data_IF_892767720472
#
_entry.id   IF_892767720472
#
_cell.length_a   1.000
_cell.length_b   1.000
_cell.length_c   1.000
_cell.angle_alpha   90.00
_cell.angle_beta   90.00
_cell.angle_gamma   90.00
#
_symmetry.space_group_name_H-M   'P 1'
#
loop_
_entity.id
_entity.type
_entity.pdbx_description
1 polymer ?
#
# COMPACT_ATOMS: atom_id res chain seq x y z
N UNK A 1 14.59 4.62 8.21
CA UNK A 1 14.48 2.87 7.37
C UNK A 1 16.18 3.10 7.14
N UNK A 2 16.63 1.94 7.33
CA UNK A 2 18.22 1.69 7.06
C UNK A 2 18.60 0.57 5.52
N UNK A 3 18.22 1.86 4.53
CA UNK A 3 18.41 0.69 3.47
C UNK A 3 19.77 -0.05 3.39
N UNK A 4 19.80 -0.88 3.47
CA UNK A 4 20.86 -2.33 3.44
C UNK A 4 21.45 -2.06 2.03
N UNK A 5 23.06 -1.99 2.02
CA UNK A 5 23.16 -1.83 0.71
C UNK A 5 23.64 -3.07 0.14
N UNK A 6 23.02 -3.56 -0.99
CA UNK A 6 23.56 -5.13 -1.52
C UNK A 6 25.40 -4.66 -1.89
N UNK A 7 25.48 -6.22 -2.33
CA UNK A 7 27.14 -6.42 -2.15
C UNK A 7 27.47 -5.87 -3.90
N UNK A 8 28.14 -6.34 -4.56
CA UNK A 8 28.41 -5.66 -5.90
C UNK A 8 27.82 -6.17 -6.99
N UNK A 9 27.79 -7.90 -6.46
CA UNK A 9 26.75 -8.83 -7.58
C UNK A 9 24.80 -7.92 -7.88
N UNK A 10 24.56 -7.86 -6.16
CA UNK A 10 23.20 -7.17 -5.82
C UNK A 10 23.07 -5.72 -6.59
N UNK A 11 24.36 -5.19 -6.53
CA UNK A 11 23.95 -3.53 -7.25
C UNK A 11 24.39 -4.32 -8.87
N UNK A 12 24.67 -4.69 -9.65
CA UNK A 12 24.70 -5.15 -11.09
C UNK A 12 23.04 -5.32 -11.42
N UNK A 13 22.92 -6.68 -10.87
CA UNK A 13 21.68 -7.29 -11.13
C UNK A 13 20.46 -6.08 -10.86
N UNK A 14 20.68 -5.27 -10.00
CA UNK A 14 19.58 -3.98 -9.97
C UNK A 14 19.69 -3.28 -11.37
N UNK A 15 20.94 -2.84 -11.60
CA UNK A 15 21.26 -1.94 -12.90
C UNK A 15 20.77 -2.68 -14.58
N UNK A 16 21.15 -4.08 -14.12
CA UNK A 16 20.40 -4.70 -15.07
C UNK A 16 18.82 -4.82 -15.53
N UNK A 17 18.22 -5.32 -14.57
CA UNK A 17 16.76 -5.49 -14.29
C UNK A 17 15.76 -4.32 -14.07
N UNK A 18 16.46 -2.85 -13.74
CA UNK A 18 15.85 -1.83 -13.67
C UNK A 18 16.33 -1.30 -15.49
N UNK A 19 17.28 -1.49 -15.78
CA UNK A 19 17.69 -1.06 -17.47
C UNK A 19 16.50 -1.68 -18.03
N UNK A 20 16.23 -3.21 -18.15
CA UNK A 20 15.60 -4.12 -18.77
C UNK A 20 14.08 -3.27 -18.43
N UNK A 21 13.77 -3.56 -17.11
CA UNK A 21 12.35 -2.72 -16.83
C UNK A 21 11.74 -1.41 -17.53
N UNK A 22 12.96 -0.54 -17.74
CA UNK A 22 12.70 0.95 -18.62
C UNK A 22 12.73 0.58 -20.22
N UNK A 23 13.54 -0.60 -20.70
CA UNK A 23 12.83 -0.56 -21.66
C UNK A 23 12.01 -1.49 -22.09
N UNK A 24 11.61 -2.26 -21.52
CA UNK A 24 10.10 -3.13 -22.11
C UNK A 24 9.45 -2.08 -21.45
N UNK A 25 9.16 -1.78 -20.48
CA UNK A 25 8.05 -1.03 -20.26
C UNK A 25 7.63 0.35 -21.31
N UNK A 26 8.84 1.08 -21.30
CA UNK A 26 8.89 2.30 -21.93
C UNK A 26 9.34 2.66 -23.29
N UNK A 27 10.28 1.50 -23.27
CA UNK A 27 10.50 1.21 -25.11
C UNK A 27 10.20 0.64 -25.84
N UNK A 28 9.01 -0.58 -25.08
CA UNK A 28 8.42 -1.43 -25.90
C UNK A 28 7.34 -1.71 -25.80
N UNK A 29 6.68 -1.35 -24.95
CA UNK A 29 5.28 -1.81 -23.82
C UNK A 29 4.35 -0.55 -24.25
N UNK A 30 4.98 0.29 -23.65
CA UNK A 30 3.87 1.59 -24.17
C UNK A 30 3.91 2.35 -25.73
N UNK A 31 4.95 2.45 -26.18
CA UNK A 31 4.73 2.50 -27.67
C UNK A 31 4.00 1.55 -28.40
N UNK A 32 4.07 0.37 -27.96
CA UNK A 32 3.74 -0.47 -28.75
C UNK A 32 1.51 -0.39 -28.37
N UNK A 33 1.49 -0.60 -27.00
CA UNK A 33 -0.15 -0.05 -26.89
C UNK A 33 -0.87 0.62 -27.39
N UNK A 34 -0.03 2.44 -27.18
CA UNK A 34 -0.61 3.13 -27.56
C UNK A 34 -0.01 3.84 -28.88
N UNK A 35 0.50 3.28 -29.86
CA UNK A 35 0.61 3.25 -31.48
C UNK A 35 2.09 4.36 -31.29
N UNK A 36 2.74 4.74 -30.61
CA UNK A 36 3.56 6.01 -30.54
C UNK A 36 5.04 5.53 -31.11
N UNK A 37 5.39 6.63 -31.79
CA UNK A 37 7.02 6.29 -32.15
C UNK A 37 7.99 5.79 -30.74
N UNK A 38 9.22 4.83 -31.37
CA UNK A 38 9.51 4.46 -30.02
C UNK A 38 10.73 5.27 -29.68
N UNK A 39 10.40 5.82 -28.25
CA UNK A 39 11.08 6.95 -27.37
C UNK A 39 12.65 6.05 -26.86
N UNK A 40 13.60 7.09 -28.01
CA UNK A 40 14.83 7.09 -27.43
C UNK A 40 15.39 6.91 -26.31
N UNK A 41 14.78 7.79 -24.96
CA UNK A 41 15.40 7.94 -24.11
C UNK A 41 15.32 7.39 -22.73
N UNK A 42 14.55 6.08 -23.22
CA UNK A 42 14.67 4.70 -22.25
C UNK A 42 15.61 3.37 -22.69
N UNK A 43 16.12 3.78 -24.20
CA UNK A 43 17.06 3.40 -23.90
C UNK A 43 19.05 4.10 -23.99
N UNK A 44 18.59 5.21 -23.56
CA UNK A 44 19.77 5.94 -23.41
C UNK A 44 19.55 5.83 -21.98
N UNK A 45 18.74 5.56 -21.11
CA UNK A 45 18.51 5.62 -19.75
C UNK A 45 19.27 3.85 -19.19
N UNK A 46 18.44 2.86 -20.11
CA UNK A 46 19.18 1.63 -19.62
C UNK A 46 20.53 1.27 -20.15
N UNK A 47 21.18 2.10 -21.39
CA UNK A 47 22.57 2.11 -21.64
C UNK A 47 23.44 2.45 -20.72
N UNK A 48 22.83 3.55 -19.88
CA UNK A 48 23.76 3.98 -18.68
C UNK A 48 23.88 3.44 -17.72
N UNK A 49 22.44 2.39 -17.25
CA UNK A 49 22.17 1.90 -15.84
C UNK A 49 22.93 0.78 -16.26
N UNK A 50 22.87 -0.08 -17.41
CA UNK A 50 24.16 -1.20 -17.56
C UNK A 50 25.69 -0.76 -17.69
N UNK A 51 25.92 0.13 -18.50
CA UNK A 51 27.01 0.84 -18.04
C UNK A 51 27.78 0.95 -16.95
N UNK A 52 26.83 1.47 -16.31
CA UNK A 52 27.19 1.57 -14.86
C UNK A 52 27.27 0.45 -14.15
N UNK A 53 26.58 -0.41 -14.36
CA UNK A 53 26.28 -1.70 -13.86
C UNK A 53 27.94 -2.73 -13.81
N UNK A 54 27.88 -2.86 -15.57
CA UNK A 54 29.13 -3.49 -16.16
C UNK A 54 30.64 -2.86 -15.58
N UNK A 55 30.85 -2.01 -15.54
CA UNK A 55 31.95 -1.40 -15.54
C UNK A 55 32.28 -1.12 -14.13
N UNK A 56 31.53 -0.24 -13.50
CA UNK A 56 32.11 0.44 -11.72
C UNK A 56 30.36 0.78 -10.52
N UNK A 57 29.84 -0.90 -10.63
CA UNK A 57 28.93 -0.74 -9.84
C UNK A 57 28.76 -0.20 -8.57
N UNK A 58 30.00 0.15 -8.30
CA UNK A 58 30.29 0.83 -6.92
C UNK A 58 29.35 2.01 -7.29
N UNK A 59 29.49 2.74 -8.28
CA UNK A 59 28.78 4.22 -8.07
C UNK A 59 27.00 4.01 -8.33
N UNK A 60 27.12 2.55 -8.97
CA UNK A 60 25.09 2.48 -9.04
C UNK A 60 24.64 2.25 -7.03
N UNK A 61 25.22 2.75 -6.10
CA UNK A 61 25.07 2.54 -5.17
C UNK A 61 23.96 3.94 -4.36
N UNK A 62 24.57 4.90 -5.39
CA UNK A 62 23.72 6.10 -4.49
C UNK A 62 22.62 6.15 -5.79
N UNK A 63 22.43 5.98 -7.05
CA UNK A 63 21.20 5.79 -7.48
C UNK A 63 20.33 4.53 -6.83
N UNK A 64 20.71 3.16 -6.41
CA UNK A 64 19.67 2.68 -5.95
C UNK A 64 19.13 3.06 -4.30
N UNK A 65 20.23 3.70 -3.05
CA UNK A 65 19.75 4.36 -2.48
C UNK A 65 18.58 5.44 -2.40
N UNK A 66 18.82 6.21 -3.84
CA UNK A 66 17.97 6.94 -3.96
C UNK A 66 16.32 6.52 -4.37
N UNK A 67 16.85 5.48 -5.07
CA UNK A 67 15.38 4.76 -5.71
C UNK A 67 14.48 3.98 -4.45
N UNK A 68 15.56 3.37 -4.30
CA UNK A 68 14.76 2.41 -2.82
C UNK A 68 14.20 3.40 -1.76
N UNK A 69 14.64 4.28 -1.77
CA UNK A 69 13.85 5.81 -0.60
C UNK A 69 12.56 5.81 -1.49
N UNK A 70 12.19 6.21 -2.61
CA UNK A 70 11.42 6.56 -3.17
C UNK A 70 10.43 5.45 -3.31
N UNK A 71 10.94 3.90 -3.26
CA UNK A 71 10.01 2.94 -3.46
C UNK A 71 9.41 2.91 -2.55
N UNK A 72 10.08 2.81 -0.86
CA UNK A 72 9.92 2.97 0.84
C UNK A 72 8.37 4.15 0.88
N UNK A 73 9.33 5.20 0.46
CA UNK A 73 7.79 6.19 0.64
C UNK A 73 6.12 5.67 -0.69
N UNK A 74 6.39 5.27 -1.63
CA UNK A 74 5.59 4.77 -2.17
C UNK A 74 4.86 3.45 -2.01
N UNK A 75 5.83 2.79 -0.92
CA UNK A 75 4.88 1.41 -0.95
C UNK A 75 3.94 2.24 0.61
N UNK A 76 5.02 2.97 1.25
CA UNK A 76 4.12 3.49 2.60
C UNK A 76 2.78 4.10 1.77
N UNK A 77 2.25 5.37 1.12
CA UNK A 77 1.50 5.71 0.20
C UNK A 77 0.69 4.52 -0.14
N UNK A 78 1.17 3.38 -0.88
CA UNK A 78 0.31 2.18 -1.03
C UNK A 78 -0.88 1.97 -0.11
N UNK A 79 -0.11 1.05 0.86
CA UNK A 79 -0.47 0.38 2.12
C UNK A 79 -2.19 1.18 2.47
N UNK A 80 -1.47 2.80 3.07
CA UNK A 80 -2.74 3.77 3.16
C UNK A 80 -4.19 3.74 2.42
N UNK A 81 -3.66 3.67 0.98
CA UNK A 81 -4.85 4.09 -0.55
C UNK A 81 -5.24 2.74 -0.24
N UNK A 82 -4.45 1.55 -0.28
CA UNK A 82 -5.31 0.10 -0.50
C UNK A 82 -6.22 0.43 1.26
N UNK A 83 -5.70 0.70 1.69
CA UNK A 83 -6.72 0.50 2.96
C UNK A 83 -7.91 1.36 3.43
N UNK A 84 -7.49 2.87 3.02
CA UNK A 84 -8.33 4.02 2.88
C UNK A 84 -9.64 3.17 1.33
N UNK A 85 -9.10 3.03 0.37
CA UNK A 85 -9.89 2.39 -0.74
C UNK A 85 -11.25 1.12 -0.18
N UNK A 86 -10.28 0.39 0.58
CA UNK A 86 -11.25 -0.80 0.92
C UNK A 86 -12.09 -0.23 2.04
N UNK A 87 -11.61 0.95 3.34
CA UNK A 87 -13.06 1.16 4.06
C UNK A 87 -13.70 2.00 3.12
N UNK A 88 -13.79 2.86 2.19
CA UNK A 88 -14.44 3.45 1.34
C UNK A 88 -15.45 2.79 0.41
N UNK A 89 -14.76 1.79 0.25
CA UNK A 89 -15.62 1.17 -1.05
C UNK A 89 -16.71 -0.56 -0.27
N UNK A 90 -15.92 -0.85 0.89
CA UNK A 90 -16.35 -1.84 1.62
C UNK A 90 -17.12 -1.54 3.07
N UNK A 91 -16.51 -0.95 3.70
CA UNK A 91 -17.10 -0.69 4.82
C UNK A 91 -18.31 0.56 4.87
N UNK A 92 -18.03 1.79 4.21
CA UNK A 92 -18.83 3.12 4.17
C UNK A 92 -20.22 2.32 3.34
N UNK A 93 -20.08 2.02 2.36
CA UNK A 93 -21.56 1.31 1.89
C UNK A 93 -22.00 0.12 2.35
N UNK A 94 -21.29 -0.75 3.61
CA UNK A 94 -21.98 -1.48 4.25
C UNK A 94 -22.75 -0.66 5.52
N UNK A 95 -21.69 0.35 5.87
CA UNK A 95 -22.42 1.02 7.54
C UNK A 95 -23.99 2.20 6.91
N UNK A 96 -23.71 2.20 5.42
CA UNK A 96 -24.60 3.57 4.89
C UNK A 96 -26.12 2.37 4.38
N UNK A 97 -26.05 1.27 3.92
CA UNK A 97 -26.78 -0.02 3.76
C UNK A 97 -27.38 -0.45 5.13
N UNK A 98 -26.58 -0.57 6.48
CA UNK A 98 -27.25 -1.08 7.67
C UNK A 98 -27.82 0.19 8.44
N UNK A 99 -27.84 1.40 7.77
CA UNK A 99 -28.66 2.35 8.51
C UNK A 99 -30.02 2.35 7.28
N UNK A 100 -29.78 2.52 6.07
CA UNK A 100 -31.14 2.52 5.22
C UNK A 100 -32.07 1.09 5.52
N UNK A 101 -31.48 0.28 6.17
CA UNK A 101 -32.29 -1.16 6.67
C UNK A 101 -32.72 -0.72 7.97
N UNK A 102 -32.29 0.47 8.64
CA UNK A 102 -32.53 0.38 10.14
C UNK A 102 -31.66 0.04 10.94
N UNK A 103 -31.11 -1.09 10.41
CA UNK A 103 -30.35 -2.06 11.36
C UNK A 103 -29.10 -1.38 12.35
N UNK A 104 -29.19 -0.79 13.46
CA UNK A 104 -27.77 -0.58 14.13
C UNK A 104 -27.13 -2.09 14.82
N UNK A 105 -25.66 -2.02 14.75
CA UNK A 105 -25.01 -2.63 15.10
C UNK A 105 -25.07 -2.49 16.95
N UNK A 106 -25.01 -1.16 17.20
CA UNK A 106 -25.01 -0.94 18.65
C UNK A 106 -26.90 -1.05 18.70
N UNK A 107 -27.27 -2.03 19.27
CA UNK A 107 -28.53 -2.56 19.82
C UNK A 107 -29.17 -1.48 21.28
N UNK A 108 -28.25 -0.57 21.51
CA UNK A 108 -28.46 0.47 22.46
C UNK A 108 -28.72 2.03 22.05
N UNK A 109 -29.41 2.53 21.24
CA UNK A 109 -29.78 3.49 20.92
C UNK A 109 -30.16 4.55 22.49
N UNK A 110 -29.60 4.98 23.15
CA UNK A 110 -29.58 5.87 24.24
C UNK A 110 -30.67 6.46 23.70
N UNK A 111 -32.22 6.69 24.05
CA UNK A 111 -33.04 8.34 23.93
C UNK A 111 -32.31 9.18 24.29
N UNK A 112 -32.33 10.68 23.51
CA UNK A 112 -31.47 11.43 24.44
C UNK A 112 -32.05 12.05 25.44
N UNK A 113 -31.24 11.70 26.40
CA UNK A 113 -30.95 11.13 27.93
C UNK A 113 -29.73 11.89 28.01
N UNK A 114 -29.93 12.68 28.84
CA UNK A 114 -28.34 13.20 30.00
C UNK A 114 -27.11 11.89 30.56
N UNK A 115 -27.91 11.03 30.24
CA UNK A 115 -27.09 9.90 30.92
C UNK A 115 -27.16 8.68 29.87
N UNK A 116 -26.55 7.83 29.93
CA UNK A 116 -26.08 6.56 29.78
C UNK A 116 -26.82 5.37 30.41
N UNK A 117 -27.02 5.71 31.64
CA UNK A 117 -27.62 4.52 32.32
C UNK A 117 -28.78 3.96 32.18
N UNK A 118 -28.68 2.44 31.51
CA UNK A 118 -29.50 1.65 31.60
C UNK A 118 -30.26 0.95 32.86
N UNK A 119 -31.46 0.98 32.85
CA UNK A 119 -31.83 0.25 33.63
C UNK A 119 -31.53 -1.56 34.05
N UNK A 120 -30.67 -1.79 35.19
CA UNK A 120 -30.53 -3.29 34.94
C UNK A 120 -31.74 -3.65 35.34
N UNK A 121 -32.45 -4.38 34.56
CA UNK A 121 -33.67 -5.51 35.55
C UNK A 121 -33.42 -6.51 36.99
N UNK A 122 -34.29 -5.99 37.75
CA UNK A 122 -33.78 -7.08 39.02
C UNK A 122 -33.74 -8.45 38.59
N UNK A 123 -32.18 -8.60 38.98
CA UNK A 123 -31.69 -10.57 38.70
C UNK A 123 -32.88 -11.03 40.15
N UNK A 124 -33.78 -11.86 39.59
CA UNK A 124 -33.74 -13.08 40.90
C UNK A 124 -32.60 -13.85 41.63
N UNK A 125 -33.03 -13.77 42.87
CA UNK A 125 -32.14 -13.97 44.58
C UNK A 125 -31.28 -15.19 43.61
N UNK A 126 -32.50 -16.33 43.45
CA UNK A 126 -31.68 -17.48 42.71
C UNK A 126 -30.28 -17.28 41.83
N UNK A 127 -30.40 -16.57 41.02
CA UNK A 127 -28.67 -15.89 40.12
C UNK A 127 -27.41 -16.23 40.88
N UNK A 128 -27.90 -15.50 42.43
CA UNK A 128 -26.73 -15.28 43.25
C UNK A 128 -26.21 -17.31 43.76
N UNK A 129 -26.94 -17.93 43.71
CA UNK A 129 -26.73 -19.11 44.14
C UNK A 129 -25.80 -19.95 43.24
N UNK A 130 -25.48 -19.87 41.77
CA UNK A 130 -24.25 -19.92 40.98
C UNK A 130 -23.81 -19.08 40.62
N UNK A 131 -22.81 -18.32 41.04
CA UNK A 131 -21.93 -17.57 40.87
C UNK A 131 -20.75 -17.61 39.79
N UNK A 132 -21.07 -18.57 38.85
CA UNK A 132 -20.07 -19.12 37.76
C UNK A 132 -20.46 -19.92 36.71
#
# INVERSE_FOLDING_TARGET
MNIEIPDKKGLREFGLITGGLFVGLFGLLFPWLFSFALPVWPWVIAGVLWGLALLIPQHLKWIYRGWMSFALVLGWINTRLILGIMFYFIMTPMGLIMRLFGKNAMKNRAPQSDSYRTLTPSRSPQHLERPF
#
